data_IF_908815438233
#
_entry.id   IF_908815438233
#
_cell.length_a   1.000
_cell.length_b   1.000
_cell.length_c   1.000
_cell.angle_alpha   90.00
_cell.angle_beta   90.00
_cell.angle_gamma   90.00
#
_symmetry.space_group_name_H-M   'P 1'
#
loop_
_entity.id
_entity.type
_entity.pdbx_description
1 polymer ?
#
# COMPACT_ATOMS: atom_id res chain seq x y z
N UNK A 1 -28.53 -5.74 34.89
CA UNK A 1 -28.87 -5.75 33.21
C UNK A 1 -28.55 -4.68 33.00
N UNK A 2 -28.77 -3.86 33.62
CA UNK A 2 -28.06 -2.18 33.49
C UNK A 2 -27.17 -1.71 33.10
N UNK A 3 -26.35 -2.12 34.54
CA UNK A 3 -24.59 -1.40 35.03
C UNK A 3 -23.97 -2.53 33.94
N UNK A 4 -24.10 -3.52 33.69
CA UNK A 4 -23.01 -4.42 32.62
C UNK A 4 -23.43 -3.74 31.54
N UNK A 5 -24.26 -3.62 30.80
CA UNK A 5 -24.48 -2.81 29.28
C UNK A 5 -23.65 -0.90 29.71
N UNK A 6 -23.65 -0.50 31.00
CA UNK A 6 -23.58 1.00 31.00
C UNK A 6 -21.58 0.17 31.26
N UNK A 7 -21.40 -0.48 32.05
CA UNK A 7 -19.66 -0.88 31.85
C UNK A 7 -18.70 -1.05 30.60
N UNK A 8 -19.84 -1.99 29.94
CA UNK A 8 -19.64 -2.56 28.32
C UNK A 8 -19.28 -0.86 27.56
N UNK A 9 -20.28 -0.12 27.66
CA UNK A 9 -20.30 0.90 26.51
C UNK A 9 -18.99 1.81 27.12
N UNK A 10 -18.75 2.27 28.53
CA UNK A 10 -17.69 2.67 28.78
C UNK A 10 -16.17 1.85 28.35
N UNK A 11 -16.23 0.65 28.57
CA UNK A 11 -14.53 0.13 27.93
C UNK A 11 -15.23 0.25 26.49
N UNK A 12 -15.95 0.19 25.79
CA UNK A 12 -15.89 0.19 24.34
C UNK A 12 -15.59 1.89 23.73
N UNK A 13 -15.60 2.83 24.71
CA UNK A 13 -15.53 4.49 24.60
C UNK A 13 -14.26 4.30 25.11
N UNK A 14 -13.74 3.88 26.16
CA UNK A 14 -12.25 3.92 26.01
C UNK A 14 -11.17 3.06 25.16
N UNK A 15 -11.54 2.09 25.04
CA UNK A 15 -11.42 1.81 23.76
C UNK A 15 -10.87 2.16 22.35
N UNK A 16 -12.23 3.20 22.25
CA UNK A 16 -12.17 3.85 20.68
C UNK A 16 -11.21 5.22 21.01
N UNK A 17 -11.02 5.41 22.04
CA UNK A 17 -9.67 6.88 22.64
C UNK A 17 -8.79 6.59 22.17
N UNK A 18 -8.46 5.54 22.65
CA UNK A 18 -6.88 5.01 22.56
C UNK A 18 -6.77 4.76 20.88
N UNK A 19 -7.66 3.50 19.96
CA UNK A 19 -7.82 3.95 18.48
C UNK A 19 -7.65 5.18 17.92
N UNK A 20 -8.16 6.01 18.03
CA UNK A 20 -8.01 7.41 17.84
C UNK A 20 -6.76 8.26 17.78
N UNK A 21 -5.95 7.94 19.14
CA UNK A 21 -4.45 8.29 19.51
C UNK A 21 -3.54 7.86 18.74
N UNK A 22 -3.74 6.58 18.90
CA UNK A 22 -2.78 5.50 17.30
C UNK A 22 -3.01 6.02 16.22
N UNK A 23 -4.48 5.98 15.55
CA UNK A 23 -4.46 6.61 14.41
C UNK A 23 -4.29 8.04 14.06
N UNK A 24 -4.32 9.02 14.95
CA UNK A 24 -3.55 10.26 14.83
C UNK A 24 -2.27 10.37 15.06
N UNK A 25 -1.67 9.58 15.73
CA UNK A 25 -0.04 9.33 15.70
C UNK A 25 0.75 8.73 14.80
N UNK A 26 0.13 7.87 14.30
CA UNK A 26 -0.03 7.16 13.13
C UNK A 26 -0.45 7.24 11.54
N UNK A 27 -1.06 8.83 11.67
CA UNK A 27 -1.65 9.52 10.26
C UNK A 27 -1.00 9.66 9.17
N UNK A 28 0.56 9.92 9.06
CA UNK A 28 1.19 9.89 8.12
C UNK A 28 1.11 8.07 7.25
N UNK A 29 1.27 7.26 7.87
CA UNK A 29 1.13 6.22 7.59
C UNK A 29 -0.36 5.44 7.19
N UNK A 30 -1.39 6.15 7.44
CA UNK A 30 -2.86 5.74 6.91
C UNK A 30 -2.90 6.70 5.56
N UNK A 31 -2.67 5.54 4.52
CA UNK A 31 -2.46 6.01 3.02
C UNK A 31 -4.04 6.11 2.77
N UNK A 32 -4.78 7.33 2.25
CA UNK A 32 -5.63 6.82 0.82
C UNK A 32 -5.34 6.68 -0.18
N UNK A 33 -6.56 6.20 -0.45
CA UNK A 33 -7.01 5.16 -2.32
C UNK A 33 -6.46 6.57 -2.86
N UNK A 34 -6.05 7.69 -3.03
CA UNK A 34 -5.89 9.13 -3.54
C UNK A 34 -4.30 9.17 -3.37
N UNK A 35 -3.30 9.04 -2.39
CA UNK A 35 -1.84 8.47 -2.40
C UNK A 35 -2.02 7.05 -2.50
N UNK A 36 -2.54 6.19 -2.63
CA UNK A 36 -2.27 4.47 -3.68
C UNK A 36 -2.38 5.23 -5.16
N UNK A 37 -3.27 5.79 -5.60
CA UNK A 37 -3.22 5.75 -6.72
C UNK A 37 -1.98 6.46 -7.18
N UNK A 38 -1.75 7.61 -6.82
CA UNK A 38 -0.74 8.29 -7.03
C UNK A 38 0.59 7.58 -6.76
N UNK A 39 0.92 6.66 -6.07
CA UNK A 39 2.31 5.63 -5.64
C UNK A 39 2.08 5.20 -6.63
N UNK A 40 0.56 4.38 -7.30
CA UNK A 40 0.96 3.56 -8.72
C UNK A 40 1.01 4.82 -9.79
N UNK A 41 0.52 5.38 -10.14
CA UNK A 41 1.23 6.31 -10.97
C UNK A 41 2.65 6.82 -11.06
N UNK A 42 3.38 7.09 -10.07
CA UNK A 42 4.45 7.29 -9.82
C UNK A 42 5.83 6.06 -10.30
N UNK A 43 5.13 4.97 -9.45
CA UNK A 43 6.13 3.43 -9.90
C UNK A 43 5.63 3.28 -11.54
N UNK A 44 4.45 3.22 -12.22
CA UNK A 44 3.87 3.35 -13.83
C UNK A 44 5.05 3.95 -14.47
N UNK A 45 5.07 5.12 -14.47
CA UNK A 45 5.98 6.38 -14.70
C UNK A 45 7.61 5.70 -14.92
N UNK A 46 8.11 4.98 -13.39
CA UNK A 46 9.89 4.96 -13.11
C UNK A 46 9.68 3.05 -14.07
N UNK A 47 8.46 3.14 -14.44
CA UNK A 47 8.58 1.41 -15.00
C UNK A 47 8.90 2.17 -16.40
N UNK A 48 8.21 2.66 -16.68
CA UNK A 48 8.44 3.53 -18.43
C UNK A 48 9.69 3.64 -18.70
N UNK A 49 10.60 4.28 -17.54
CA UNK A 49 11.89 4.83 -17.71
C UNK A 49 12.50 3.64 -17.93
N UNK A 50 12.39 2.76 -17.38
CA UNK A 50 13.17 1.47 -17.09
C UNK A 50 12.72 0.63 -18.20
N UNK A 51 11.99 0.56 -18.95
CA UNK A 51 11.71 0.26 -20.04
C UNK A 51 12.03 1.16 -21.78
N UNK A 52 12.32 2.22 -21.22
CA UNK A 52 13.24 3.31 -22.21
C UNK A 52 14.58 3.45 -22.38
N UNK A 53 14.99 3.30 -23.94
CA UNK A 53 16.23 2.91 -23.87
C UNK A 53 16.90 3.92 -23.58
N UNK A 54 16.96 5.37 -23.85
CA UNK A 54 17.79 6.02 -23.11
C UNK A 54 17.58 6.86 -21.76
N UNK A 55 16.62 6.02 -21.11
CA UNK A 55 16.05 6.42 -19.49
C UNK A 55 16.34 5.19 -18.76
N UNK A 56 16.99 4.30 -19.12
CA UNK A 56 17.02 3.00 -18.47
C UNK A 56 18.74 3.60 -17.51
N UNK A 57 19.49 4.18 -18.12
CA UNK A 57 21.05 3.80 -17.45
C UNK A 57 20.29 4.80 -16.38
N UNK A 58 19.92 5.81 -15.75
CA UNK A 58 19.41 6.75 -14.58
C UNK A 58 18.13 6.54 -13.72
N UNK A 59 17.15 5.13 -14.45
CA UNK A 59 16.05 5.10 -14.07
C UNK A 59 16.03 4.32 -12.53
N UNK A 60 15.15 4.44 -11.73
CA UNK A 60 15.16 3.90 -10.26
C UNK A 60 14.64 2.52 -10.32
N UNK A 61 13.85 1.88 -11.01
CA UNK A 61 13.12 0.74 -11.59
C UNK A 61 13.85 0.27 -12.70
N UNK A 62 14.77 -0.67 -12.57
CA UNK A 62 15.72 -1.14 -13.65
C UNK A 62 15.20 -1.81 -14.93
N UNK A 63 13.71 -2.61 -14.61
CA UNK A 63 13.30 -3.49 -15.49
C UNK A 63 14.02 -4.29 -16.84
N UNK A 64 14.64 -5.46 -15.54
CA UNK A 64 15.79 -5.77 -16.17
C UNK A 64 15.15 -7.37 -17.04
N UNK A 65 15.64 -8.02 -18.15
CA UNK A 65 15.71 -9.06 -19.13
C UNK A 65 16.08 -10.34 -18.27
N UNK A 66 14.65 -11.18 -18.28
CA UNK A 66 14.67 -12.45 -17.34
C UNK A 66 14.91 -13.36 -18.44
N UNK A 67 14.95 -13.43 -19.78
CA UNK A 67 14.97 -14.45 -21.21
C UNK A 67 13.51 -15.17 -20.97
N UNK A 68 12.49 -15.00 -19.64
CA UNK A 68 11.52 -15.92 -20.21
C UNK A 68 10.42 -15.52 -21.28
N UNK A 69 10.26 -15.71 -22.04
CA UNK A 69 9.18 -15.43 -23.62
C UNK A 69 7.55 -15.94 -22.88
N UNK A 70 7.56 -16.98 -22.44
CA UNK A 70 6.01 -17.49 -21.86
C UNK A 70 6.42 -18.27 -20.64
N UNK A 71 5.06 -18.63 -19.88
CA UNK A 71 4.50 -19.17 -19.05
C UNK A 71 4.47 -20.77 -19.77
N UNK A 72 4.48 -21.66 -19.19
CA UNK A 72 4.11 -23.03 -19.81
C UNK A 72 2.98 -23.44 -20.20
N UNK A 73 3.24 -24.17 -21.42
CA UNK A 73 2.03 -24.37 -21.87
C UNK A 73 1.63 -25.74 -22.20
N UNK A 74 2.20 -26.43 -21.36
CA UNK A 74 1.55 -28.05 -20.56
C UNK A 74 2.11 -28.93 -21.93
N UNK A 75 2.74 -28.90 -22.82
CA UNK A 75 3.03 -29.60 -24.18
C UNK A 75 4.45 -30.63 -23.60
N UNK A 76 4.75 -30.73 -22.45
CA UNK A 76 5.81 -31.49 -21.69
C UNK A 76 5.84 -32.81 -21.71
#
# INVERSE_FOLDING_TARGET
>A
MIASHLLAYFFTELNHDQVQKVDKYLYHMRLSDETLLDVSNRFSKEMEKGLGVDTNPTACVKMLPTFVRSTPDGTG
#
